data_IF_403742004570
#
_entry.id   IF_403742004570
#
_cell.length_a   1.000
_cell.length_b   1.000
_cell.length_c   1.000
_cell.angle_alpha   90.00
_cell.angle_beta   90.00
_cell.angle_gamma   90.00
#
_symmetry.space_group_name_H-M   'P 1'
#
loop_
_entity.id
_entity.type
_entity.pdbx_description
1 polymer ?
#
# COMPACT_ATOMS: atom_id res chain seq x y z
N UNK A 1 6.63 -13.49 -1.04
CA UNK A 1 5.39 -13.10 -0.01
C UNK A 1 5.63 -13.73 1.38
N UNK A 2 6.50 -14.68 1.93
CA UNK A 2 6.60 -15.06 3.60
C UNK A 2 7.20 -13.55 4.32
N UNK A 3 8.23 -12.72 3.45
CA UNK A 3 8.72 -12.07 4.18
C UNK A 3 7.84 -10.81 4.48
N UNK A 4 6.68 -10.33 3.10
CA UNK A 4 6.36 -9.42 3.03
C UNK A 4 5.00 -9.67 4.01
N UNK A 5 4.59 -11.18 4.30
CA UNK A 5 3.61 -11.36 5.48
C UNK A 5 4.13 -11.29 7.05
N UNK A 6 5.29 -11.65 6.79
CA UNK A 6 5.90 -10.97 8.41
C UNK A 6 6.27 -10.04 8.87
N UNK A 7 6.72 -8.59 7.78
CA UNK A 7 6.49 -7.64 8.00
C UNK A 7 5.03 -6.73 7.98
N UNK A 8 4.17 -7.29 7.76
CA UNK A 8 2.55 -6.55 7.33
C UNK A 8 2.07 -7.01 8.85
N UNK A 9 2.79 -8.43 9.55
CA UNK A 9 2.33 -9.12 10.68
C UNK A 9 2.67 -8.07 11.99
N UNK A 10 4.43 -7.60 11.73
CA UNK A 10 4.91 -6.44 13.07
C UNK A 10 4.56 -5.34 12.93
N UNK A 11 4.12 -4.56 11.66
CA UNK A 11 3.87 -3.56 11.44
C UNK A 11 2.45 -3.11 11.77
N UNK A 12 1.77 -4.14 11.09
CA UNK A 12 -0.08 -3.71 11.51
C UNK A 12 -0.58 -3.10 12.50
N UNK A 13 -0.04 -3.09 13.97
CA UNK A 13 -0.35 -2.62 15.03
C UNK A 13 0.12 -1.14 15.43
N UNK A 14 1.17 -0.68 14.76
CA UNK A 14 2.03 0.67 14.50
C UNK A 14 1.01 1.10 13.64
N UNK A 15 1.03 1.10 12.56
CA UNK A 15 -0.21 1.71 11.15
C UNK A 15 -1.10 1.83 11.80
N UNK A 16 -1.63 0.79 12.42
CA UNK A 16 -3.28 1.23 12.94
C UNK A 16 -3.30 2.44 13.78
N UNK A 17 -2.06 2.64 14.90
CA UNK A 17 -1.81 3.97 15.56
C UNK A 17 -2.10 4.88 14.84
N UNK A 18 -0.95 5.21 14.18
CA UNK A 18 -0.69 5.86 13.17
C UNK A 18 -1.79 6.86 12.31
N UNK A 19 -2.53 5.42 11.92
CA UNK A 19 -3.54 6.04 11.15
C UNK A 19 -4.72 6.79 12.18
N UNK A 20 -5.36 6.18 13.22
CA UNK A 20 -6.36 7.00 13.93
C UNK A 20 -5.68 8.10 14.56
N UNK A 21 -4.11 8.09 14.93
CA UNK A 21 -3.89 9.86 15.19
C UNK A 21 -3.96 10.72 14.35
N UNK A 22 -4.07 10.27 12.73
CA UNK A 22 -4.34 11.37 11.74
C UNK A 22 -5.24 11.87 11.90
N UNK A 23 -6.45 10.71 11.55
CA UNK A 23 -7.51 10.65 11.56
C UNK A 23 -8.40 11.93 12.46
N UNK A 24 -7.70 11.23 13.80
CA UNK A 24 -8.43 12.49 15.25
C UNK A 24 -7.95 14.01 14.62
N UNK A 25 -6.87 14.00 14.66
CA UNK A 25 -6.17 15.06 13.82
C UNK A 25 -7.07 16.48 13.09
N UNK A 26 -7.51 15.32 12.28
CA UNK A 26 -7.93 16.09 10.69
C UNK A 26 -9.86 15.96 10.65
N UNK A 27 -10.48 15.26 11.81
CA UNK A 27 -11.97 15.55 12.76
C UNK A 27 -11.97 16.98 13.53
N UNK A 28 -11.09 16.75 14.02
CA UNK A 28 -10.35 18.40 15.18
C UNK A 28 -10.44 19.18 14.21
N UNK A 29 -9.58 19.42 13.16
CA UNK A 29 -9.36 20.28 12.52
C UNK A 29 -10.12 21.28 11.88
N UNK A 30 -11.16 20.15 10.87
CA UNK A 30 -12.43 19.95 10.23
C UNK A 30 -13.64 20.75 11.16
N UNK A 31 -13.51 20.56 12.93
CA UNK A 31 -14.31 21.06 13.45
C UNK A 31 -14.25 22.23 14.09
N UNK A 32 -12.77 22.58 13.83
CA UNK A 32 -12.80 23.87 14.84
C UNK A 32 -12.81 25.08 13.80
N UNK A 33 -12.84 24.83 12.12
CA UNK A 33 -12.88 25.78 10.94
C UNK A 33 -13.79 26.16 10.43
N UNK A 34 -15.32 25.39 11.31
CA UNK A 34 -16.62 25.54 10.56
C UNK A 34 -17.63 25.07 11.55
N UNK A 35 -17.76 26.35 12.11
CA UNK A 35 -19.02 26.40 13.20
C UNK A 35 -19.93 26.24 12.23
N UNK A 36 -20.71 25.39 11.90
CA UNK A 36 -22.28 24.76 12.09
C UNK A 36 -22.87 24.06 12.50
N UNK A 37 -23.79 24.95 13.14
CA UNK A 37 -24.53 24.24 14.40
C UNK A 37 -24.94 23.06 14.09
N UNK A 38 -24.46 22.15 15.34
CA UNK A 38 -25.35 21.09 15.43
C UNK A 38 -26.80 20.29 15.37
N UNK A 39 -27.50 20.81 14.39
CA UNK A 39 -28.68 20.38 14.02
C UNK A 39 -28.57 18.51 14.33
N UNK A 40 -28.41 17.77 14.89
CA UNK A 40 -28.68 16.47 14.54
C UNK A 40 -28.14 15.69 15.92
N UNK A 41 -29.25 16.14 16.75
CA UNK A 41 -29.33 15.12 17.96
C UNK A 41 -29.48 13.43 18.11
N UNK A 42 -27.68 12.88 17.84
CA UNK A 42 -27.97 11.26 17.83
C UNK A 42 -26.55 10.98 18.00
N UNK A 43 -25.67 11.20 18.90
CA UNK A 43 -24.63 10.91 19.29
C UNK A 43 -23.53 11.35 19.34
N UNK A 44 -22.51 11.79 20.36
CA UNK A 44 -21.67 12.15 21.01
C UNK A 44 -20.64 11.46 20.12
N UNK A 45 -19.60 11.72 19.51
CA UNK A 45 -18.60 10.46 19.23
C UNK A 45 -17.54 10.93 19.81
N UNK A 46 -17.10 10.18 20.71
CA UNK A 46 -16.40 9.91 21.78
C UNK A 46 -14.90 10.86 21.81
N UNK A 47 -14.95 11.57 22.81
CA UNK A 47 -14.04 12.31 23.14
C UNK A 47 -12.52 11.95 22.87
N UNK A 48 -11.53 13.03 21.98
CA UNK A 48 -10.30 12.87 21.17
C UNK A 48 -9.39 12.31 22.37
N UNK A 49 -9.16 11.85 23.55
CA UNK A 49 -8.41 11.35 24.36
C UNK A 49 -8.42 9.63 24.34
N UNK A 50 -9.56 9.27 23.70
CA UNK A 50 -9.74 7.74 24.13
C UNK A 50 -8.96 6.64 23.12
N UNK A 51 -8.53 7.05 21.84
CA UNK A 51 -7.37 6.34 21.29
C UNK A 51 -6.02 6.41 21.18
N UNK A 52 -5.76 7.02 21.61
CA UNK A 52 -4.06 7.24 21.68
C UNK A 52 -3.41 5.64 22.54
N UNK A 53 -3.93 4.87 23.33
CA UNK A 53 -3.52 3.76 23.98
C UNK A 53 -4.10 2.61 23.31
N UNK A 54 -3.50 1.55 22.75
CA UNK A 54 -3.37 0.07 22.40
C UNK A 54 -4.13 -0.61 23.50
N UNK A 55 -4.64 -0.20 24.53
CA UNK A 55 -5.05 -0.81 25.81
C UNK A 55 -7.32 -0.26 25.48
N UNK A 56 -6.78 0.70 25.15
CA UNK A 56 -8.26 1.33 25.09
C UNK A 56 -8.65 0.88 23.63
N UNK A 57 -7.96 0.41 22.61
CA UNK A 57 -8.64 -0.17 21.01
C UNK A 57 -8.87 -1.44 21.61
N UNK A 58 -7.94 -2.38 22.54
CA UNK A 58 -8.49 -3.62 22.90
C UNK A 58 -9.83 -3.19 24.12
N UNK A 59 -10.02 -2.97 24.58
CA UNK A 59 -10.74 -2.57 25.29
C UNK A 59 -12.53 -2.17 24.35
N UNK A 60 -12.47 -1.60 23.32
CA UNK A 60 -13.33 -1.39 22.35
C UNK A 60 -13.85 -2.10 21.66
N UNK A 61 -12.60 -2.49 21.20
CA UNK A 61 -12.66 -3.42 19.58
C UNK A 61 -12.51 -4.91 19.74
N UNK A 62 -11.35 -5.12 20.73
CA UNK A 62 -10.57 -6.50 20.95
C UNK A 62 -9.32 -6.60 20.30
N UNK A 63 -8.83 -7.75 21.21
CA UNK A 63 -6.96 -7.83 20.53
C UNK A 63 -7.31 -8.31 19.04
N UNK A 64 -8.16 -8.79 18.50
CA UNK A 64 -8.19 -9.19 16.79
C UNK A 64 -8.67 -8.05 16.15
N UNK A 65 -8.87 -6.76 16.70
CA UNK A 65 -8.99 -5.13 15.90
C UNK A 65 -7.79 -4.66 15.65
N UNK A 66 -6.41 -5.06 16.65
CA UNK A 66 -5.08 -4.93 16.11
C UNK A 66 -4.73 -5.63 14.85
N UNK A 67 -5.13 -6.50 14.43
CA UNK A 67 -4.77 -7.32 13.09
C UNK A 67 -6.20 -6.78 12.33
N UNK A 68 -6.68 -6.22 12.06
CA UNK A 68 -7.95 -5.73 11.32
C UNK A 68 -7.42 -5.44 10.18
N UNK A 69 -7.64 -6.12 8.36
CA UNK A 69 -6.98 -5.19 7.56
C UNK A 69 -5.68 -6.03 7.46
N UNK A 70 -5.12 -6.82 8.08
CA UNK A 70 -4.00 -7.78 7.75
C UNK A 70 -4.32 -8.92 6.68
N UNK A 71 -4.90 -9.09 6.32
CA UNK A 71 -5.70 -9.77 5.05
C UNK A 71 -5.74 -9.16 4.01
N UNK A 72 -5.80 -7.64 3.72
CA UNK A 72 -5.02 -6.90 3.09
C UNK A 72 -4.12 -6.40 2.52
N UNK A 73 -3.59 -6.51 3.85
CA UNK A 73 -1.62 -6.00 4.02
C UNK A 73 -0.99 -7.10 3.27
N UNK A 74 -1.11 -8.28 3.78
CA UNK A 74 -0.57 -9.41 3.16
C UNK A 74 -0.86 -9.78 1.81
N UNK A 75 -1.99 -9.43 1.06
CA UNK A 75 -2.54 -9.33 0.03
C UNK A 75 -1.50 -8.34 -1.03
N UNK A 76 -1.55 -6.96 -0.20
CA UNK A 76 -0.46 -5.83 -0.64
C UNK A 76 0.70 -5.93 -0.76
N UNK A 77 1.42 -6.72 0.16
CA UNK A 77 2.57 -6.71 0.46
C UNK A 77 3.37 -8.39 -0.95
N UNK A 78 2.27 -9.16 -1.06
CA UNK A 78 2.45 -10.04 -1.80
C UNK A 78 2.44 -9.36 -3.87
N UNK A 79 1.69 -8.80 -3.47
CA UNK A 79 1.17 -8.13 -5.02
C UNK A 79 2.30 -7.20 -5.34
N UNK A 80 2.67 -6.21 -4.20
CA UNK A 80 3.46 -5.70 -4.21
C UNK A 80 4.68 -5.84 -4.82
N UNK A 81 5.36 -7.08 -3.93
CA UNK A 81 6.69 -7.65 -3.94
C UNK A 81 6.70 -8.76 -5.58
N UNK A 82 5.44 -9.34 -5.68
CA UNK A 82 5.49 -10.31 -6.75
C UNK A 82 5.33 -9.05 -8.62
N UNK A 83 4.52 -8.37 -8.47
CA UNK A 83 4.41 -7.67 -9.58
C UNK A 83 5.39 -6.54 -10.08
N UNK A 84 6.17 -6.32 -8.93
CA UNK A 84 7.00 -5.40 -9.21
C UNK A 84 8.59 -6.24 -9.89
N UNK A 85 8.68 -7.26 -8.87
CA UNK A 85 10.04 -8.04 -9.46
C UNK A 85 9.50 -8.79 -10.64
N UNK A 86 8.24 -8.91 -11.32
CA UNK A 86 7.97 -9.48 -12.69
C UNK A 86 7.93 -8.27 -13.58
N UNK A 87 7.21 -7.49 -13.00
CA UNK A 87 7.36 -6.28 -14.26
C UNK A 87 9.20 -5.77 -14.54
N UNK A 88 9.60 -5.86 -13.46
CA UNK A 88 11.06 -5.26 -13.14
C UNK A 88 12.20 -6.18 -14.09
N UNK A 89 11.74 -7.55 -13.81
CA UNK A 89 12.48 -8.54 -14.17
C UNK A 89 12.41 -8.60 -16.31
N UNK A 90 11.28 -8.09 -16.89
CA UNK A 90 10.66 -8.61 -18.07
C UNK A 90 11.24 -6.85 -18.49
N UNK A 91 11.15 -5.91 -18.04
CA UNK A 91 11.70 -5.00 -18.85
C UNK A 91 13.30 -4.81 -18.71
N UNK A 92 13.84 -5.26 -17.63
CA UNK A 92 15.38 -5.39 -17.58
C UNK A 92 15.63 -6.59 -18.22
N UNK A 93 15.02 -7.54 -19.06
CA UNK A 93 15.23 -8.82 -20.38
C UNK A 93 15.09 -7.97 -21.20
N UNK A 94 14.20 -7.09 -21.96
CA UNK A 94 13.56 -6.25 -22.86
C UNK A 94 15.42 -5.21 -22.87
N UNK A 95 15.48 -4.78 -21.82
CA UNK A 95 16.87 -4.11 -22.14
C UNK A 95 18.15 -4.77 -22.41
N UNK A 96 17.99 -5.52 -22.13
CA UNK A 96 19.11 -6.90 -21.99
C UNK A 96 19.38 -7.12 -23.41
N UNK A 97 18.42 -7.63 -24.31
CA UNK A 97 17.87 -8.25 -25.33
C UNK A 97 18.03 -7.03 -26.47
N UNK A 98 17.85 -5.68 -25.98
CA UNK A 98 18.33 -4.87 -26.76
C UNK A 98 19.65 -4.23 -27.03
N UNK A 99 20.26 -4.51 -25.75
CA UNK A 99 21.72 -4.10 -25.99
C UNK A 99 22.40 -5.24 -26.74
N UNK A 100 22.15 -6.47 -26.62
CA UNK A 100 22.57 -7.53 -27.31
C UNK A 100 22.66 -7.40 -28.70
N UNK A 101 21.03 -7.00 -29.26
CA UNK A 101 20.89 -6.64 -31.18
C UNK A 101 22.20 -5.40 -30.80
N UNK A 102 22.79 -4.40 -30.10
CA UNK A 102 23.51 -3.46 -30.64
C UNK A 102 25.31 -3.75 -30.72
N UNK A 103 25.22 -5.16 -30.31
CA UNK A 103 27.08 -5.51 -30.07
C UNK A 103 27.12 -6.19 -31.28
N UNK A 104 28.32 -5.89 -31.69
CA UNK A 104 29.50 -6.53 -32.65
C UNK A 104 30.85 -6.91 -32.46
N UNK A 105 31.21 -8.26 -31.76
CA UNK A 105 30.37 -9.52 -32.92
C UNK A 105 28.98 -9.85 -31.31
N UNK A 106 27.99 -10.19 -31.90
CA UNK A 106 27.18 -10.78 -31.37
C UNK A 106 27.58 -11.81 -29.90
N UNK A 107 26.60 -11.33 -28.78
CA UNK A 107 27.22 -11.56 -27.65
C UNK A 107 26.96 -13.69 -27.58
N UNK A 108 27.24 -14.80 -27.08
CA UNK A 108 26.81 -15.96 -26.88
C UNK A 108 26.34 -16.47 -25.88
N UNK A 109 26.83 -15.45 -24.83
CA UNK A 109 26.08 -15.93 -23.64
C UNK A 109 25.41 -14.57 -22.90
N UNK A 110 24.21 -14.21 -21.84
CA UNK A 110 23.87 -13.08 -21.65
C UNK A 110 24.87 -12.61 -20.51
N UNK A 111 25.97 -13.51 -20.20
CA UNK A 111 27.03 -13.07 -19.24
C UNK A 111 27.97 -11.99 -19.78
N UNK A 112 28.37 -12.22 -21.12
CA UNK A 112 28.72 -11.51 -22.19
C UNK A 112 28.15 -10.24 -21.83
N UNK A 113 26.50 -9.58 -21.93
CA UNK A 113 26.36 -8.46 -22.06
C UNK A 113 26.99 -7.83 -20.62
N UNK A 114 28.02 -6.72 -21.54
CA UNK A 114 28.09 -5.64 -20.03
C UNK A 114 27.21 -4.80 -19.34
N UNK A 115 27.50 -4.23 -18.20
CA UNK A 115 26.54 -3.64 -17.20
C UNK A 115 25.20 -2.64 -17.96
N UNK A 116 24.37 -3.21 -17.27
CA UNK A 116 23.26 -2.52 -18.10
C UNK A 116 23.33 -0.64 -17.43
N UNK A 117 23.21 0.17 -18.07
CA UNK A 117 23.34 1.63 -18.05
C UNK A 117 22.46 1.79 -16.84
N UNK A 118 22.92 2.25 -15.77
CA UNK A 118 22.10 2.72 -14.13
C UNK A 118 21.29 3.56 -14.22
N UNK A 119 20.62 4.43 -15.17
CA UNK A 119 19.34 5.02 -15.80
C UNK A 119 18.59 4.15 -16.58
N UNK A 120 19.00 3.16 -17.72
CA UNK A 120 17.80 2.41 -17.96
C UNK A 120 17.62 1.25 -16.96
N UNK A 121 18.19 1.06 -16.21
CA UNK A 121 17.63 0.08 -14.71
C UNK A 121 17.08 0.80 -14.04
N UNK A 122 17.47 2.11 -13.65
CA UNK A 122 16.44 3.14 -12.58
C UNK A 122 15.25 3.58 -13.18
N UNK A 123 14.80 3.66 -14.76
CA UNK A 123 13.58 3.75 -15.48
C UNK A 123 12.84 2.45 -15.45
N UNK A 124 12.97 1.54 -15.66
CA UNK A 124 13.02 0.43 -15.43
C UNK A 124 11.77 -0.12 -14.10
N UNK A 125 12.60 0.69 -12.77
CA UNK A 125 12.30 0.78 -11.51
C UNK A 125 11.18 1.52 -11.44
N UNK A 126 11.24 2.53 -12.26
CA UNK A 126 9.90 4.03 -11.90
C UNK A 126 8.73 3.27 -12.39
N UNK A 127 8.98 2.47 -13.72
CA UNK A 127 7.62 2.01 -14.25
C UNK A 127 7.15 0.98 -13.69
N UNK A 128 7.83 0.03 -12.85
CA UNK A 128 7.72 -1.56 -12.13
C UNK A 128 6.82 -0.68 -11.33
N UNK A 129 7.24 0.62 -10.50
CA UNK A 129 6.89 1.00 -8.83
C UNK A 129 5.41 1.46 -9.34
N UNK A 130 5.18 2.12 -10.62
CA UNK A 130 4.16 3.01 -11.19
C UNK A 130 2.75 1.85 -11.45
N UNK A 131 3.13 0.73 -11.96
CA UNK A 131 2.56 -0.46 -12.76
C UNK A 131 2.21 -1.40 -11.11
N UNK A 132 2.77 -1.54 -10.14
CA UNK A 132 2.57 -1.78 -8.98
C UNK A 132 1.83 -1.36 -7.80
N UNK A 133 1.76 -0.07 -8.13
CA UNK A 133 1.33 1.15 -7.61
C UNK A 133 -0.36 1.19 -7.77
N UNK A 134 -0.43 1.44 -8.78
CA UNK A 134 -1.97 0.74 -9.69
C UNK A 134 -2.19 -0.71 -8.97
N UNK A 135 -1.64 -1.89 -9.20
CA UNK A 135 -2.21 -3.04 -9.04
C UNK A 135 -2.98 -3.13 -7.31
N UNK A 136 -1.72 -2.75 -6.59
CA UNK A 136 -2.21 -2.41 -4.92
C UNK A 136 -3.05 -1.45 -4.64
N UNK A 137 -3.36 -0.45 -5.55
CA UNK A 137 -4.08 0.83 -5.35
C UNK A 137 -4.94 0.43 -4.63
N UNK A 138 -6.21 -0.41 -5.21
CA UNK A 138 -7.50 -0.64 -4.32
C UNK A 138 -7.53 -1.78 -2.96
N UNK A 139 -6.06 -2.21 -2.75
CA UNK A 139 -6.17 -3.08 -1.51
C UNK A 139 -5.65 -1.99 -0.45
N UNK A 140 -5.21 -0.98 -0.63
CA UNK A 140 -4.73 0.07 -0.26
C UNK A 140 -5.62 1.30 0.51
N UNK A 141 -6.56 1.03 -0.13
CA UNK A 141 -7.57 1.97 -0.32
C UNK A 141 -8.96 1.37 0.87
N UNK A 142 -8.69 -0.07 0.67
CA UNK A 142 -9.54 -0.57 1.14
C UNK A 142 -8.95 -1.02 3.22
N UNK A 143 -7.73 -1.30 2.82
CA UNK A 143 -6.96 -1.32 4.41
C UNK A 143 -7.04 -0.31 5.25
N UNK A 144 -7.03 0.97 4.36
CA UNK A 144 -7.43 2.69 5.10
C UNK A 144 -8.71 2.22 5.83
N UNK A 145 -9.28 2.18 4.84
CA UNK A 145 -10.83 2.12 5.38
C UNK A 145 -11.56 0.99 6.38
N UNK A 146 -10.93 -0.27 6.54
CA UNK A 146 -10.80 -1.05 7.18
C UNK A 146 -10.19 -0.63 8.65
N UNK A 147 -9.36 0.08 8.88
CA UNK A 147 -8.52 0.33 9.75
C UNK A 147 -9.40 1.79 10.46
N UNK A 148 -9.88 2.88 9.38
CA UNK A 148 -10.42 4.19 10.33
C UNK A 148 -12.17 3.83 10.23
N UNK A 149 -12.68 2.46 10.08
CA UNK A 149 -13.93 2.31 10.77
C UNK A 149 -13.68 1.53 12.17
N UNK A 150 -13.98 2.31 12.77
CA UNK A 150 -14.70 1.75 14.29
C UNK A 150 -15.74 1.01 14.02
N UNK A 151 -16.31 -0.52 14.06
CA UNK A 151 -16.92 -1.14 14.07
C UNK A 151 -17.37 -1.56 15.78
N UNK A 152 -18.16 -0.95 16.55
CA UNK A 152 -18.25 -0.94 17.81
C UNK A 152 -18.67 -3.20 17.95
N UNK A 153 -18.38 -3.66 18.89
CA UNK A 153 -18.95 -5.06 19.32
C UNK A 153 -19.76 -5.51 19.51
N UNK A 154 -20.87 -4.49 19.35
CA UNK A 154 -22.38 -5.01 19.19
C UNK A 154 -22.34 -4.97 17.44
N UNK A 155 -22.26 -4.43 16.75
CA UNK A 155 -22.42 -4.30 15.51
C UNK A 155 -21.89 -5.49 14.49
N UNK A 156 -20.43 -6.16 15.41
CA UNK A 156 -19.87 -6.98 14.74
C UNK A 156 -20.34 -8.47 15.04
N UNK A 157 -20.83 -8.33 16.46
CA UNK A 157 -21.73 -9.36 16.53
C UNK A 157 -23.16 -9.78 15.91
N UNK A 158 -23.88 -8.81 16.05
CA UNK A 158 -24.92 -8.90 15.10
C UNK A 158 -24.81 -9.16 13.48
N UNK A 159 -23.89 -8.17 12.61
CA UNK A 159 -23.27 -8.95 11.63
C UNK A 159 -23.21 -10.57 11.78
N UNK A 160 -22.29 -10.87 12.42
CA UNK A 160 -21.80 -12.91 12.46
C UNK A 160 -23.09 -13.22 13.01
N UNK A 161 -24.15 -12.87 13.92
CA UNK A 161 -25.80 -13.54 14.59
C UNK A 161 -26.68 -13.74 13.21
N UNK A 162 -26.81 -12.54 12.27
CA UNK A 162 -27.49 -12.41 11.07
C UNK A 162 -26.92 -12.89 9.60
N UNK A 163 -25.91 -13.33 9.90
CA UNK A 163 -25.35 -14.69 8.80
C UNK A 163 -25.10 -13.11 7.52
N UNK A 164 -25.06 -12.41 7.72
CA UNK A 164 -25.22 -10.80 6.35
C UNK A 164 -24.35 -11.18 5.61
N UNK A 165 -24.54 -12.06 4.38
CA UNK A 165 -23.93 -11.96 3.36
C UNK A 165 -23.57 -10.51 2.47
N UNK A 166 -21.95 -10.31 2.79
CA UNK A 166 -21.51 -8.78 2.26
C UNK A 166 -21.48 -9.45 0.65
N UNK A 167 -22.73 -7.75 0.31
CA UNK A 167 -22.51 -7.52 -1.25
C UNK A 167 -21.26 -7.35 -2.02
N UNK A 168 -21.08 -7.55 -3.21
CA UNK A 168 -20.28 -7.85 -4.10
C UNK A 168 -19.69 -8.69 -4.72
N UNK A 169 -18.51 -8.36 -5.66
CA UNK A 169 -17.88 -9.73 -6.67
C UNK A 169 -16.72 -10.14 -5.90
N UNK A 170 -16.38 -11.20 -6.08
CA UNK A 170 -15.04 -11.97 -5.41
C UNK A 170 -14.35 -11.19 -5.16
N UNK A 171 -13.51 -10.16 -6.52
CA UNK A 171 -12.23 -9.23 -6.03
C UNK A 171 -13.04 -8.14 -4.96
N UNK A 172 -14.14 -7.90 -4.68
CA UNK A 172 -14.67 -7.20 -4.20
C UNK A 172 -14.58 -7.39 -2.79
N UNK A 173 -15.42 -8.51 -2.44
CA UNK A 173 -15.17 -9.58 -1.30
C UNK A 173 -13.56 -9.44 -0.87
N UNK A 174 -13.03 -10.08 -1.09
CA UNK A 174 -11.37 -10.35 -1.12
C UNK A 174 -10.37 -8.87 -0.91
N UNK A 175 -10.82 -7.81 -1.40
CA UNK A 175 -10.53 -6.67 -0.92
C UNK A 175 -10.92 -5.99 0.23
N UNK A 176 -12.59 -6.22 0.85
CA UNK A 176 -13.48 -5.78 1.29
C UNK A 176 -13.70 -4.26 1.03
N UNK A 177 -13.96 -4.24 -0.07
CA UNK A 177 -14.70 -2.82 -0.55
C UNK A 177 -15.56 -3.22 -0.99
N UNK A 178 -17.16 -2.26 -0.14
CA UNK A 178 -18.13 -1.88 -0.18
C UNK A 178 -18.50 -1.25 -1.82
N UNK A 179 -19.82 -1.66 -2.46
CA UNK A 179 -19.87 -1.54 -3.94
C UNK A 179 -20.06 -0.46 -4.42
N UNK A 180 -20.76 0.29 -3.20
CA UNK A 180 -20.97 1.70 -3.53
C UNK A 180 -19.91 3.06 -3.53
N UNK A 181 -18.59 2.47 -2.88
CA UNK A 181 -17.13 3.38 -3.08
C UNK A 181 -16.30 3.34 -4.35
N UNK A 182 -16.93 2.51 -5.21
CA UNK A 182 -16.08 2.35 -7.02
C UNK A 182 -15.56 3.37 -7.08
N UNK A 183 -16.27 4.74 -7.44
CA UNK A 183 -16.08 5.85 -8.05
C UNK A 183 -14.63 6.61 -7.05
N UNK A 184 -14.62 6.11 -5.52
CA UNK A 184 -13.45 6.80 -4.65
C UNK A 184 -12.50 5.65 -4.98
N UNK A 185 -12.35 5.02 -5.50
CA UNK A 185 -11.37 3.74 -5.92
C UNK A 185 -10.61 4.05 -6.63
N UNK A 186 -10.68 4.59 -7.46
CA UNK A 186 -10.03 5.48 -8.52
C UNK A 186 -9.60 6.85 -8.60
N UNK A 187 -9.88 7.47 -7.50
CA UNK A 187 -9.75 9.21 -6.98
C UNK A 187 -7.77 8.79 -6.57
N UNK A 188 -7.34 10.08 -7.15
CA UNK A 188 -6.04 9.79 -6.74
C UNK A 188 -4.64 8.81 -7.00
N UNK A 189 -5.36 7.72 -8.12
CA UNK A 189 -4.49 6.72 -8.38
C UNK A 189 -3.08 6.83 -9.25
N UNK A 190 -3.30 8.54 -9.80
CA UNK A 190 -1.93 8.88 -10.79
C UNK A 190 -1.05 9.49 -10.03
N UNK A 191 -1.37 10.27 -8.81
CA UNK A 191 -0.44 11.24 -7.53
C UNK A 191 0.49 10.01 -7.11
N UNK A 192 -0.60 8.43 -6.76
CA UNK A 192 0.46 7.02 -6.01
C UNK A 192 1.16 6.60 -7.13
N UNK A 193 0.83 6.33 -8.49
CA UNK A 193 1.90 5.82 -9.17
C UNK A 193 2.94 6.90 -9.80
N UNK A 194 2.70 8.40 -9.56
CA UNK A 194 3.92 8.93 -10.14
C UNK A 194 4.64 8.97 -8.79
N UNK A 195 4.34 9.11 -7.34
CA UNK A 195 5.14 8.97 -6.42
C UNK A 195 5.89 7.55 -6.27
N UNK A 196 5.35 6.39 -6.37
CA UNK A 196 5.61 5.26 -6.05
C UNK A 196 6.64 5.01 -7.52
N UNK A 197 6.53 5.36 -8.69
CA UNK A 197 7.55 5.48 -9.71
C UNK A 197 8.58 6.45 -9.49
N UNK A 198 8.43 7.53 -9.08
CA UNK A 198 9.41 8.44 -8.69
C UNK A 198 10.50 7.55 -7.57
N UNK A 199 10.15 7.19 -6.40
CA UNK A 199 10.80 6.57 -5.59
C UNK A 199 11.31 5.46 -6.00
N UNK A 200 10.78 4.74 -6.49
CA UNK A 200 11.45 3.36 -7.23
C UNK A 200 12.74 3.69 -8.04
N UNK A 201 12.51 4.69 -9.07
CA UNK A 201 13.62 5.33 -9.92
C UNK A 201 14.70 5.40 -9.06
N UNK A 202 14.29 7.02 -8.20
CA UNK A 202 15.71 7.49 -6.57
C UNK A 202 16.55 6.18 -6.22
N UNK A 203 15.76 5.35 -5.65
CA UNK A 203 16.28 4.22 -4.58
C UNK A 203 17.04 3.24 -5.60
N UNK A 204 16.78 2.97 -7.26
CA UNK A 204 17.65 2.20 -7.68
C UNK A 204 18.45 2.55 -8.22
N UNK A 205 18.62 4.14 -8.84
CA UNK A 205 19.27 4.43 -9.47
C UNK A 205 20.33 5.22 -8.30
N UNK A 206 20.11 5.75 -7.39
CA UNK A 206 21.08 5.73 -5.95
C UNK A 206 21.89 4.82 -5.66
N UNK A 207 21.30 3.84 -5.72
CA UNK A 207 22.25 2.45 -5.45
C UNK A 207 22.82 1.93 -6.43
N UNK A 208 22.67 2.14 -7.76
CA UNK A 208 23.67 1.49 -8.77
C UNK A 208 24.97 2.98 -8.99
N UNK A 209 24.25 4.17 -8.76
CA UNK A 209 25.34 5.22 -8.98
C UNK A 209 26.03 4.83 -7.44
N UNK A 210 26.25 4.90 -6.33
CA UNK A 210 26.20 4.91 -5.04
C UNK A 210 27.24 3.27 -5.25
N UNK A 211 27.13 2.42 -6.23
CA UNK A 211 28.05 1.03 -6.22
C UNK A 211 29.27 1.60 -7.30
N UNK A 212 28.77 2.41 -8.41
CA UNK A 212 29.58 2.62 -9.73
C UNK A 212 30.78 3.90 -8.90
N UNK A 213 30.09 4.85 -7.73
CA UNK A 213 31.24 5.81 -7.27
C UNK A 213 32.23 5.08 -6.09
N UNK A 214 31.71 4.02 -5.93
CA UNK A 214 32.72 3.33 -4.66
C UNK A 214 33.49 1.91 -5.34
N UNK A 215 33.19 1.44 -6.46
CA UNK A 215 33.37 0.64 -7.73
C UNK A 215 35.52 1.75 -8.26
N UNK A 216 34.72 2.48 -8.66
CA UNK A 216 35.59 3.65 -9.15
C UNK A 216 36.83 3.99 -8.41
N UNK A 217 36.83 4.37 -6.83
CA UNK A 217 37.47 4.85 -6.03
C UNK A 217 38.32 3.59 -5.50
N UNK A 218 38.37 2.51 -5.74
CA UNK A 218 39.36 1.62 -5.36
C UNK A 218 40.08 1.60 -7.38
#
# INVERSE_FOLDING_TARGET
MAAGAVESLTSSPFELIKLRAQQTSKYDWCHTRLPLDDMSGSGRPPSVYDVRRPSQVISLDGCGALWRGLRSGIARDSIFGGVFFSTWQFLHQVILDWKAVEMDPPPRYDEEIGPLSPLAVSLAAGFSGSVVAAASHSFDTAKSRSQCTVLPKFIAMERKLLKWKIPGKRFEKLAGIHPADRNLLFGAIWLRMARSGIASFMIVGSYYLSVSYLVSSN
#
